data_IF_277340416765
#
_entry.id   IF_277340416765
#
_cell.length_a   1.000
_cell.length_b   1.000
_cell.length_c   1.000
_cell.angle_alpha   90.00
_cell.angle_beta   90.00
_cell.angle_gamma   90.00
#
_symmetry.space_group_name_H-M   'P 1'
#
loop_
_entity.id
_entity.type
_entity.pdbx_description
1 polymer ?
#
# COMPACT_ATOMS: atom_id res chain seq x y z
N UNK A 1 23.11 1.47 -4.92
CA UNK A 1 22.78 0.58 -4.37
C UNK A 1 21.06 0.42 -4.74
N UNK A 2 20.05 -0.70 -4.33
CA UNK A 2 19.08 -0.65 -4.49
C UNK A 2 18.59 0.19 -3.15
N UNK A 3 17.62 1.03 -3.00
CA UNK A 3 16.56 1.56 -1.78
C UNK A 3 16.24 0.60 -0.95
N UNK A 4 16.43 0.92 0.44
CA UNK A 4 15.68 0.06 1.49
C UNK A 4 14.44 0.14 1.31
N UNK A 5 13.62 -0.51 1.84
CA UNK A 5 11.76 -0.21 2.08
C UNK A 5 11.83 0.99 2.81
N UNK A 6 12.91 1.60 3.92
CA UNK A 6 12.18 2.01 4.98
C UNK A 6 12.49 3.77 3.81
N UNK A 7 13.77 4.07 2.91
CA UNK A 7 14.01 4.86 1.87
C UNK A 7 12.89 5.08 1.20
N UNK A 8 12.28 3.49 0.44
CA UNK A 8 10.89 3.89 -0.69
C UNK A 8 9.72 4.50 0.23
N UNK A 9 9.55 3.94 1.28
CA UNK A 9 8.06 4.84 2.10
C UNK A 9 8.40 6.13 2.89
N UNK A 10 9.73 6.28 3.10
CA UNK A 10 10.03 7.93 3.22
C UNK A 10 9.83 8.86 1.95
N UNK A 11 10.25 7.91 1.04
CA UNK A 11 10.22 9.08 -0.34
C UNK A 11 8.61 8.98 -0.91
N UNK A 12 8.07 8.30 -0.58
CA UNK A 12 6.53 8.02 -0.64
C UNK A 12 6.07 9.11 0.15
N UNK A 13 5.81 8.79 1.39
CA UNK A 13 5.27 10.29 2.46
C UNK A 13 5.67 11.45 1.98
N UNK A 14 7.14 11.80 1.44
CA UNK A 14 7.64 12.93 1.50
C UNK A 14 7.12 13.50 -0.15
N UNK A 15 6.55 13.02 -0.96
CA UNK A 15 5.77 13.14 -2.31
C UNK A 15 4.37 13.27 -2.03
N UNK A 16 3.56 12.34 -0.91
CA UNK A 16 2.12 12.96 -1.11
C UNK A 16 2.42 13.99 0.14
N UNK A 17 3.24 14.44 0.65
CA UNK A 17 2.86 15.65 1.75
C UNK A 17 3.03 16.92 0.64
N UNK A 18 4.45 17.14 -0.30
CA UNK A 18 4.64 17.69 -1.13
C UNK A 18 3.17 18.62 -1.87
N UNK A 19 2.46 16.82 -1.93
CA UNK A 19 0.92 16.89 -3.18
C UNK A 19 0.10 17.16 -2.65
N UNK A 20 0.36 17.99 -1.36
CA UNK A 20 -0.70 18.73 -0.20
C UNK A 20 -1.71 17.12 0.29
N UNK A 21 -1.32 15.84 0.22
CA UNK A 21 -2.30 14.64 1.26
C UNK A 21 -2.85 15.29 2.55
N UNK A 22 -3.66 15.01 3.29
CA UNK A 22 -4.09 14.89 4.08
C UNK A 22 -3.33 14.04 5.01
N UNK A 23 -2.43 14.39 6.43
CA UNK A 23 -1.36 13.27 6.91
C UNK A 23 -2.30 12.23 7.85
N UNK A 24 -3.39 12.18 7.48
CA UNK A 24 -3.92 10.81 8.01
C UNK A 24 -3.88 9.97 6.41
N UNK A 25 -3.76 10.42 5.14
CA UNK A 25 -3.99 9.57 3.98
C UNK A 25 -2.01 9.41 3.84
N UNK A 26 -1.44 10.12 4.26
CA UNK A 26 -0.18 9.54 4.25
C UNK A 26 0.23 8.66 5.13
N UNK A 27 -0.12 9.10 6.44
CA UNK A 27 0.17 7.79 7.37
C UNK A 27 -0.42 6.20 6.94
N UNK A 28 -2.07 6.36 6.40
CA UNK A 28 -2.48 5.37 5.31
C UNK A 28 -1.37 4.70 4.50
N UNK A 29 -1.06 5.27 3.45
CA UNK A 29 -0.46 5.27 2.52
C UNK A 29 1.27 4.59 2.49
N UNK A 30 1.55 4.80 4.00
CA UNK A 30 2.96 4.62 4.15
C UNK A 30 2.57 2.42 4.98
N UNK A 31 1.31 2.96 5.90
CA UNK A 31 0.92 1.29 6.26
C UNK A 31 1.11 0.23 5.14
N UNK A 32 0.24 1.12 3.91
CA UNK A 32 -0.17 -0.35 2.94
C UNK A 32 1.20 -0.23 2.13
N UNK A 33 2.10 0.77 1.85
CA UNK A 33 3.30 0.18 0.90
C UNK A 33 4.16 -0.61 2.12
N UNK A 34 4.17 -0.16 3.41
CA UNK A 34 4.98 -1.49 4.02
C UNK A 34 4.49 -2.65 3.93
N UNK A 35 2.94 -3.04 4.04
CA UNK A 35 2.67 -4.26 4.15
C UNK A 35 2.56 -4.77 2.58
N UNK A 36 2.90 -4.36 1.36
CA UNK A 36 3.31 -4.44 0.74
C UNK A 36 4.70 -5.18 -0.30
N UNK A 37 5.60 -3.92 0.50
CA UNK A 37 6.99 -4.26 0.51
C UNK A 37 7.23 -5.74 1.26
N UNK A 38 6.68 -5.99 2.21
CA UNK A 38 6.37 -7.01 3.04
C UNK A 38 5.88 -8.40 2.59
N UNK A 39 5.20 -8.47 1.74
CA UNK A 39 4.79 -9.51 0.99
C UNK A 39 5.67 -9.63 -0.55
N UNK A 40 6.55 -8.76 -0.72
CA UNK A 40 7.40 -8.55 -2.03
C UNK A 40 8.58 -9.52 -1.35
N UNK A 41 9.50 -9.46 0.35
CA UNK A 41 10.17 -9.46 0.48
C UNK A 41 10.03 -11.21 0.89
N UNK A 42 8.84 -11.49 1.12
CA UNK A 42 8.48 -12.53 1.82
C UNK A 42 8.79 -13.46 -0.02
N UNK A 43 8.38 -13.10 -1.10
CA UNK A 43 8.76 -13.86 -2.27
C UNK A 43 9.64 -13.60 -3.10
N UNK A 44 10.79 -13.14 -2.56
CA UNK A 44 12.22 -12.69 -3.02
C UNK A 44 11.53 -11.94 -4.48
N UNK A 45 10.34 -10.88 -4.59
CA UNK A 45 10.23 -10.40 -5.57
C UNK A 45 11.46 -8.68 -5.25
N UNK A 46 11.86 -8.12 -6.34
CA UNK A 46 12.28 -6.70 -6.03
C UNK A 46 11.19 -5.89 -6.81
N UNK A 47 10.88 -4.45 -5.79
CA UNK A 47 9.64 -3.61 -6.21
C UNK A 47 9.98 -3.37 -7.51
N UNK A 48 11.23 -3.21 -8.10
CA UNK A 48 11.18 -2.36 -9.61
C UNK A 48 11.14 -3.26 -10.56
N UNK A 49 10.94 -4.61 -9.84
CA UNK A 49 10.24 -5.33 -11.43
C UNK A 49 9.36 -6.02 -11.00
N UNK A 50 8.18 -5.25 -10.18
CA UNK A 50 6.75 -6.00 -9.98
C UNK A 50 5.77 -5.74 -11.06
N UNK A 51 5.18 -6.42 -11.84
CA UNK A 51 4.73 -6.52 -12.89
C UNK A 51 2.67 -6.40 -12.54
N UNK A 52 1.97 -6.05 -13.11
CA UNK A 52 0.47 -5.75 -12.97
C UNK A 52 0.18 -6.69 -12.24
N UNK A 53 0.20 -8.59 -12.53
CA UNK A 53 -0.19 -9.68 -12.06
C UNK A 53 0.09 -9.84 -10.92
N UNK A 54 1.68 -9.48 -10.32
CA UNK A 54 2.03 -9.75 -8.81
C UNK A 54 1.19 -8.42 -7.95
N UNK A 55 0.68 -7.48 -8.25
CA UNK A 55 0.01 -6.47 -8.22
C UNK A 55 -1.77 -7.23 -7.79
N UNK A 56 -2.35 -7.68 -7.90
CA UNK A 56 -3.29 -8.28 -8.68
C UNK A 56 -3.81 -9.48 -7.60
N UNK A 57 -1.96 -10.54 -7.19
CA UNK A 57 -1.60 -11.49 -6.32
C UNK A 57 -1.61 -10.99 -5.01
N UNK A 58 -1.14 -9.28 -5.13
CA UNK A 58 -1.21 -8.95 -2.96
C UNK A 58 -2.49 -8.55 -2.64
N UNK A 59 -3.03 -8.25 -3.76
CA UNK A 59 -4.48 -7.92 -3.45
C UNK A 59 -5.64 -9.15 -3.02
N UNK A 60 -5.58 -10.22 -3.47
CA UNK A 60 -5.84 -11.49 -3.48
C UNK A 60 -5.59 -11.79 -2.37
N UNK A 61 -4.27 -12.09 -1.75
CA UNK A 61 -3.25 -12.39 -0.53
C UNK A 61 -4.07 -11.15 0.44
N UNK A 62 -4.36 -9.84 0.42
CA UNK A 62 -4.39 -8.98 1.88
C UNK A 62 -5.88 -9.11 1.71
N UNK A 63 -6.83 -9.69 0.82
CA UNK A 63 -8.29 -9.61 1.34
C UNK A 63 -8.08 -10.99 2.09
N UNK A 64 -7.41 -11.93 2.05
CA UNK A 64 -7.08 -13.36 2.82
C UNK A 64 -6.89 -13.24 3.91
N UNK A 65 -5.83 -12.53 4.30
CA UNK A 65 -5.24 -11.97 5.69
C UNK A 65 -6.33 -11.51 6.70
N UNK A 66 -7.31 -10.56 6.00
CA UNK A 66 -8.06 -9.29 6.23
C UNK A 66 -9.46 -10.32 6.82
N UNK A 67 -9.79 -11.38 5.90
CA UNK A 67 -10.39 -12.52 6.29
C UNK A 67 -10.55 -13.14 7.70
N UNK A 68 -8.78 -13.51 7.52
CA UNK A 68 -8.18 -14.55 8.57
C UNK A 68 -8.06 -13.37 9.90
N UNK A 69 -7.90 -12.40 9.81
CA UNK A 69 -8.14 -11.30 10.83
C UNK A 69 -9.06 -11.31 11.54
N UNK A 70 -10.24 -11.01 10.63
CA UNK A 70 -11.46 -10.25 11.11
C UNK A 70 -12.77 -10.76 11.12
N UNK A 71 -12.73 -12.52 10.45
CA UNK A 71 -14.02 -13.28 10.40
C UNK A 71 -14.82 -12.38 9.05
N UNK A 72 -14.37 -11.54 8.37
CA UNK A 72 -15.21 -10.81 7.49
C UNK A 72 -14.32 -10.45 6.00
N UNK A 73 -15.41 -10.42 4.78
CA UNK A 73 -14.70 -9.52 3.57
C UNK A 73 -14.23 -7.99 3.95
N UNK A 74 -13.28 -7.21 3.34
CA UNK A 74 -12.90 -5.81 3.51
C UNK A 74 -14.26 -5.59 2.19
N UNK A 75 -14.45 -4.24 3.01
CA UNK A 75 -15.27 -3.48 2.15
C UNK A 75 -15.25 -3.42 0.58
N UNK A 76 -15.99 -3.74 -0.36
CA UNK A 76 -15.91 -4.06 -1.71
C UNK A 76 -15.34 -2.40 -2.23
N UNK A 77 -15.01 -1.43 -1.52
CA UNK A 77 -14.31 -0.73 -1.93
C UNK A 77 -12.68 -0.16 -0.72
N UNK A 78 -12.52 -1.23 -0.35
CA UNK A 78 -11.59 -1.15 0.33
C UNK A 78 -10.13 -0.33 -0.06
N UNK A 79 -9.76 -0.87 -1.33
CA UNK A 79 -8.84 -0.94 -2.24
C UNK A 79 -9.04 0.70 -3.06
N UNK A 80 -10.39 1.37 -2.57
CA UNK A 80 -10.49 2.42 -2.96
C UNK A 80 -10.17 3.46 -2.00
N UNK A 81 -9.93 3.16 -1.16
CA UNK A 81 -9.22 4.45 0.37
C UNK A 81 -7.75 4.17 0.43
N UNK A 82 -7.54 5.09 -0.48
CA UNK A 82 -7.57 6.79 -0.45
C UNK A 82 -7.84 7.53 -1.36
N UNK A 83 -8.52 6.74 -2.87
CA UNK A 83 -8.80 8.21 -3.48
C UNK A 83 -9.94 9.04 -3.16
N UNK A 84 -10.88 8.91 -1.52
CA UNK A 84 -11.99 9.28 -1.56
C UNK A 84 -11.28 10.60 -0.86
N UNK A 85 -10.43 10.96 -0.20
CA UNK A 85 -10.13 12.21 0.18
C UNK A 85 -9.59 13.37 -0.66
N UNK A 86 -9.14 13.31 -1.79
CA UNK A 86 -9.47 14.62 -2.88
C UNK A 86 -10.63 15.20 -2.75
N UNK A 87 -11.72 15.48 -2.01
CA UNK A 87 -12.29 16.59 -2.20
C UNK A 87 -11.77 17.47 -1.63
N UNK A 88 -11.25 18.43 -2.79
CA UNK A 88 -11.01 19.95 -2.44
C UNK A 88 -12.30 20.14 -1.64
N UNK A 89 -12.30 21.26 -0.68
CA UNK A 89 -12.84 22.35 -0.62
C UNK A 89 -12.02 23.35 0.65
#
# INVERSE_FOLDING_TARGET
>A
MLKSHDELIAELAKLLTEQNYNPVVVANHRLYARSFLDYLAERDLPVATVTLSQVEQYFCHAVQRFRVRYGRSPSPRWHRLPHTAICKL
#
